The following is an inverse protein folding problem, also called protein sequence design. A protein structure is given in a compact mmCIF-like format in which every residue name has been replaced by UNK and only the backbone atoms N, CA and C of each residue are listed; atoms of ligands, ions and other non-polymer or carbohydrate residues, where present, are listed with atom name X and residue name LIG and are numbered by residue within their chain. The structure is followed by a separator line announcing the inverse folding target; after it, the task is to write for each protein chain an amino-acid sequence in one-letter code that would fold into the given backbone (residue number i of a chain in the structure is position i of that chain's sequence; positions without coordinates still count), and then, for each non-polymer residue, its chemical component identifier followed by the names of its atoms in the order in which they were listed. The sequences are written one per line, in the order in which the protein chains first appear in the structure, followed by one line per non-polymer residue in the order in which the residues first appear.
data_IF_327607391680
#
_entry.id   IF_327607391680
#
_cell.length_a   1.000
_cell.length_b   1.000
_cell.length_c   1.000
_cell.angle_alpha   90.00
_cell.angle_beta   90.00
_cell.angle_gamma   90.00
#
_symmetry.space_group_name_H-M   'P 1'
#
loop_
_entity.id
_entity.type
_entity.pdbx_description
1 polymer ?
#
# COMPACT_ATOMS: atom_id res chain seq x y z
N UNK A 1 64.83 38.68 -19.34
CA UNK A 1 64.21 38.70 -18.25
C UNK A 1 62.72 38.58 -18.08
N UNK A 2 62.30 37.58 -18.06
CA UNK A 2 60.73 36.81 -18.70
C UNK A 2 59.91 36.16 -17.37
N UNK A 3 59.28 36.84 -16.85
CA UNK A 3 58.98 36.01 -15.53
C UNK A 3 57.55 35.05 -16.11
N UNK A 4 57.51 33.93 -16.04
CA UNK A 4 56.39 32.69 -16.86
C UNK A 4 55.56 32.54 -15.37
N UNK A 5 54.73 33.13 -15.42
CA UNK A 5 53.57 32.97 -14.98
C UNK A 5 52.60 31.73 -14.67
N UNK A 6 52.95 30.53 -14.20
CA UNK A 6 51.94 29.30 -14.50
C UNK A 6 50.81 29.75 -13.47
N UNK A 7 50.00 30.04 -13.75
CA UNK A 7 48.68 29.73 -13.61
C UNK A 7 47.94 28.43 -13.06
N UNK A 8 47.94 28.01 -12.30
CA UNK A 8 47.79 26.45 -11.74
C UNK A 8 45.77 26.66 -11.86
N UNK A 9 44.95 26.13 -12.77
CA UNK A 9 43.42 26.37 -13.03
C UNK A 9 42.96 25.33 -11.92
N UNK A 10 42.46 25.45 -10.43
CA UNK A 10 42.06 24.34 -9.47
C UNK A 10 40.37 24.17 -10.10
N UNK A 11 40.37 23.29 -10.67
CA UNK A 11 39.10 22.25 -10.90
C UNK A 11 38.53 21.94 -9.47
N UNK A 12 37.70 22.34 -9.23
CA UNK A 12 36.52 21.99 -7.94
C UNK A 12 35.80 20.97 -8.60
N UNK A 13 35.53 20.00 -8.84
CA UNK A 13 34.64 19.18 -9.14
C UNK A 13 33.92 18.90 -7.78
N UNK A 14 32.70 19.60 -7.92
CA UNK A 14 31.73 19.50 -7.32
C UNK A 14 30.77 18.17 -7.37
N UNK A 15 31.29 17.17 -6.33
CA UNK A 15 30.35 15.89 -5.77
C UNK A 15 29.20 16.29 -5.73
N UNK A 16 27.94 16.31 -6.19
CA UNK A 16 26.10 16.44 -5.90
C UNK A 16 26.34 14.81 -4.91
N UNK A 17 25.78 14.77 -3.75
CA UNK A 17 25.45 13.43 -3.49
C UNK A 17 23.94 13.18 -4.22
N UNK A 18 24.20 12.51 -5.06
CA UNK A 18 22.85 11.12 -5.64
C UNK A 18 22.29 10.96 -4.36
N UNK A 19 20.74 12.10 -4.32
CA UNK A 19 20.12 11.10 -3.44
C UNK A 19 19.36 10.06 -4.55
N UNK A 20 19.69 8.94 -4.33
CA UNK A 20 19.10 8.08 -4.47
C UNK A 20 17.92 7.64 -3.85
N UNK A 21 16.53 7.46 -4.39
CA UNK A 21 15.14 6.90 -3.78
C UNK A 21 15.40 5.56 -3.40
N UNK A 22 16.28 4.93 -2.42
CA UNK A 22 16.35 3.61 -3.34
C UNK A 22 15.52 2.72 -1.79
N UNK A 23 14.96 3.37 -0.85
CA UNK A 23 14.38 2.62 0.10
C UNK A 23 13.12 2.18 0.25
N UNK A 24 12.09 2.75 -0.56
CA UNK A 24 10.64 1.77 -0.54
C UNK A 24 10.41 0.93 -1.20
N UNK A 25 11.69 0.21 -2.25
CA UNK A 25 11.20 -0.78 -3.04
C UNK A 25 11.43 -2.37 -1.97
N UNK A 26 11.94 -2.16 -1.15
CA UNK A 26 12.41 -3.20 -0.29
C UNK A 26 11.68 -3.92 0.53
N UNK A 27 10.49 -3.18 1.18
CA UNK A 27 9.50 -3.58 2.34
C UNK A 27 8.30 -3.65 1.76
N UNK A 28 7.75 -5.03 1.83
CA UNK A 28 6.52 -4.94 1.03
C UNK A 28 5.19 -4.15 1.77
N UNK A 29 5.28 -4.53 3.31
CA UNK A 29 4.83 -4.05 4.18
C UNK A 29 4.00 -2.08 4.34
N UNK A 30 5.40 -1.66 4.17
CA UNK A 30 5.70 -0.14 4.04
C UNK A 30 4.82 -0.06 2.31
N UNK A 31 5.41 -0.75 1.05
CA UNK A 31 4.79 -0.73 0.39
C UNK A 31 3.00 -0.84 0.31
N UNK A 32 2.69 -2.06 0.69
CA UNK A 32 1.11 -2.46 0.97
C UNK A 32 0.79 -0.66 1.51
N UNK A 33 1.08 -0.63 2.62
CA UNK A 33 0.41 0.70 3.47
C UNK A 33 0.10 1.89 3.02
N UNK A 34 1.10 2.22 1.76
CA UNK A 34 1.19 3.18 0.56
C UNK A 34 0.10 3.08 -0.13
N UNK A 35 0.02 1.69 -0.58
CA UNK A 35 -0.88 1.59 -1.83
C UNK A 35 -2.46 1.40 -0.70
N UNK A 36 -2.63 1.24 0.14
CA UNK A 36 -3.76 1.01 1.11
C UNK A 36 -4.42 2.37 1.56
N UNK A 37 -3.36 3.85 1.40
CA UNK A 37 -3.95 5.19 1.51
C UNK A 37 -4.01 5.46 0.05
N UNK A 38 -3.25 5.06 -0.95
CA UNK A 38 -3.30 5.50 -2.43
C UNK A 38 -5.10 5.30 -2.81
N UNK A 39 -5.36 4.29 -2.47
CA UNK A 39 -6.64 3.30 -2.94
C UNK A 39 -7.73 4.21 -1.88
N UNK A 40 -7.38 5.09 -1.37
CA UNK A 40 -8.44 5.21 0.19
C UNK A 40 -8.94 4.45 0.82
N UNK A 41 -8.45 2.87 1.05
CA UNK A 41 -8.95 1.95 1.75
C UNK A 41 -9.91 2.42 3.28
N UNK A 42 -9.17 3.37 3.87
CA UNK A 42 -9.92 4.09 5.02
C UNK A 42 -11.07 5.02 4.84
N UNK A 43 -11.28 5.23 3.82
CA UNK A 43 -12.48 6.28 3.77
C UNK A 43 -13.62 5.16 4.10
N UNK A 44 -13.65 4.13 3.88
CA UNK A 44 -14.76 2.79 4.24
C UNK A 44 -14.99 1.80 5.25
N UNK A 45 -13.49 1.64 5.55
CA UNK A 45 -12.72 0.48 6.65
C UNK A 45 -12.08 1.38 7.83
N UNK A 46 -12.09 2.17 8.17
CA UNK A 46 -11.91 3.33 9.67
C UNK A 46 -12.82 3.65 9.87
N UNK A 47 -13.17 3.59 11.33
CA UNK A 47 -14.03 4.35 11.59
C UNK A 47 -13.94 6.02 11.30
N UNK A 48 -14.60 6.92 11.09
CA UNK A 48 -14.61 8.44 11.01
C UNK A 48 -15.73 8.62 11.30
N UNK A 49 -16.28 10.00 11.07
CA UNK A 49 -17.86 10.60 11.57
C UNK A 49 -18.48 10.81 10.68
N UNK A 50 -18.18 10.21 9.54
CA UNK A 50 -18.92 9.97 8.30
C UNK A 50 -20.08 9.17 8.47
N UNK A 51 -18.56 7.85 9.13
CA UNK A 51 -19.34 6.26 8.36
C UNK A 51 -19.73 5.74 10.09
N UNK A 52 -19.74 6.69 10.97
CA UNK A 52 -19.65 6.28 12.81
C UNK A 52 -21.12 5.58 13.04
N UNK A 53 -22.66 5.75 12.20
CA UNK A 53 -23.60 6.02 12.66
C UNK A 53 -24.51 4.56 11.59
N UNK A 54 -23.39 4.48 10.30
CA UNK A 54 -23.26 3.73 9.09
C UNK A 54 -22.08 3.01 8.58
N UNK A 55 -21.58 2.12 9.00
CA UNK A 55 -20.29 1.57 8.15
C UNK A 55 -20.62 1.01 7.56
N UNK A 56 -19.86 1.43 6.74
CA UNK A 56 -19.91 1.36 5.13
C UNK A 56 -18.86 -0.17 4.62
N UNK A 57 -18.25 -0.39 5.44
CA UNK A 57 -17.14 -1.30 5.15
C UNK A 57 -16.59 -1.93 7.04
N UNK A 58 -16.48 -3.69 6.44
CA UNK A 58 -16.05 -3.85 7.99
C UNK A 58 -14.63 -3.20 8.61
N UNK A 59 -13.87 -3.11 9.88
CA UNK A 59 -12.96 -2.68 10.33
C UNK A 59 -11.67 -3.70 9.79
N UNK A 60 -11.00 -3.13 9.79
CA UNK A 60 -9.38 -3.90 8.83
C UNK A 60 -8.46 -3.39 10.12
N UNK A 61 -8.66 -3.00 11.32
CA UNK A 61 -7.50 -2.96 11.96
C UNK A 61 -6.90 -4.53 12.82
N UNK A 62 -8.04 -5.66 12.63
CA UNK A 62 -7.35 -7.17 12.95
C UNK A 62 -7.62 -7.90 11.62
N UNK A 63 -7.61 -7.55 10.56
CA UNK A 63 -8.29 -8.45 9.54
C UNK A 63 -7.10 -9.47 9.25
N UNK A 64 -5.69 -9.74 8.99
CA UNK A 64 -4.82 -10.79 9.37
C UNK A 64 -5.25 -11.44 10.27
N UNK A 65 -5.59 -11.07 11.46
CA UNK A 65 -6.32 -12.50 12.19
C UNK A 65 -7.90 -12.95 11.99
N UNK A 66 -8.97 -12.14 11.26
CA UNK A 66 -10.06 -12.61 11.12
C UNK A 66 -10.24 -13.24 9.71
N UNK A 67 -9.37 -12.29 8.85
CA UNK A 67 -9.73 -13.34 7.25
C UNK A 67 -9.49 -14.60 7.22
N UNK A 68 -8.40 -15.60 7.82
CA UNK A 68 -8.43 -17.04 7.48
C UNK A 68 -9.77 -17.66 8.18
N UNK A 69 -10.70 -16.75 8.60
CA UNK A 69 -11.79 -17.19 9.18
C UNK A 69 -13.44 -17.09 8.63
N UNK A 70 -13.17 -15.83 7.41
CA UNK A 70 -13.99 -15.60 6.95
C UNK A 70 -14.54 -16.55 5.59
N UNK A 71 -13.99 -17.45 5.07
CA UNK A 71 -14.65 -17.95 3.85
C UNK A 71 -13.92 -19.80 4.20
N UNK A 72 -14.33 -20.69 4.30
CA UNK A 72 -13.93 -22.27 4.27
C UNK A 72 -12.90 -21.97 3.30
N UNK A 73 -11.97 -22.71 3.48
CA UNK A 73 -10.51 -23.08 2.62
C UNK A 73 -9.66 -22.03 1.80
N UNK A 74 -10.29 -20.85 2.46
CA UNK A 74 -9.46 -19.59 1.73
C UNK A 74 -8.32 -19.37 2.99
N UNK A 75 -6.88 -19.33 2.18
CA UNK A 75 -5.32 -18.35 3.46
C UNK A 75 -6.23 -17.24 3.30
N UNK A 76 -5.33 -16.35 4.76
CA UNK A 76 -6.05 -14.55 4.56
C UNK A 76 -5.36 -14.30 3.62
N UNK A 77 -4.87 -14.74 2.79
CA UNK A 77 -4.25 -13.91 1.31
C UNK A 77 -4.85 -14.28 0.47
N UNK A 78 -5.46 -15.41 0.30
CA UNK A 78 -6.63 -15.52 -1.23
C UNK A 78 -7.52 -14.97 -0.37
N UNK A 79 -8.23 -15.39 0.71
CA UNK A 79 -9.26 -13.82 1.14
C UNK A 79 -9.35 -12.93 1.30
N UNK A 80 -8.22 -12.29 1.20
CA UNK A 80 -7.68 -10.98 0.63
C UNK A 80 -7.53 -10.53 -0.28
N UNK A 81 -7.06 -10.79 -0.72
CA UNK A 81 -7.04 -10.68 -2.94
C UNK A 81 -8.25 -11.26 -3.63
N UNK A 82 -9.22 -12.03 -3.06
CA UNK A 82 -10.32 -11.70 -3.26
C UNK A 82 -11.13 -10.85 -3.31
N UNK A 83 -10.95 -10.10 -2.04
CA UNK A 83 -12.01 -8.99 -1.61
C UNK A 83 -11.50 -8.27 -1.98
N UNK A 84 -10.61 -7.62 -2.51
CA UNK A 84 -10.01 -6.72 -3.74
C UNK A 84 -10.34 -6.52 -5.13
N UNK A 85 -9.60 -7.78 -5.59
CA UNK A 85 -10.07 -7.86 -6.77
C UNK A 85 -11.76 -8.36 -6.64
N UNK A 86 -12.41 -8.92 -6.66
CA UNK A 86 -13.77 -9.67 -6.33
C UNK A 86 -14.92 -8.95 -5.65
N UNK A 87 -15.02 -7.80 -5.06
CA UNK A 87 -15.29 -7.30 -3.58
C UNK A 87 -16.81 -8.43 -3.65
N UNK A 88 -17.49 -8.34 -4.57
CA UNK A 88 -18.72 -9.49 -4.65
C UNK A 88 -18.60 -10.69 -4.34
N UNK A 89 -17.41 -11.18 -4.34
CA UNK A 89 -17.69 -12.60 -4.60
C UNK A 89 -18.22 -13.37 -2.49
N UNK A 90 -17.81 -12.57 -1.70
CA UNK A 90 -17.65 -12.52 -0.74
C UNK A 90 -18.08 -11.35 0.12
N UNK A 91 -19.70 -10.97 0.70
CA UNK A 91 -20.00 -10.03 1.22
C UNK A 91 -20.18 -10.10 2.98
N UNK A 92 -19.36 -9.75 3.58
CA UNK A 92 -19.35 -9.71 5.25
C UNK A 92 -20.88 -9.69 5.70
N UNK A 93 -21.57 -10.46 6.36
CA UNK A 93 -22.66 -10.56 7.14
C UNK A 93 -22.75 -9.06 8.12
N UNK A 94 -23.96 -8.57 7.65
CA UNK A 94 -24.36 -7.13 8.14
C UNK A 94 -23.52 -5.47 7.17
N UNK A 95 -22.76 -5.94 6.28
CA UNK A 95 -22.37 -4.76 5.78
C UNK A 95 -23.21 -4.21 4.21
N UNK A 96 -23.19 -3.38 3.49
CA UNK A 96 -23.91 -3.59 2.26
C UNK A 96 -22.45 -4.08 1.23
N UNK A 97 -23.54 -4.71 -0.17
CA UNK A 97 -22.33 -4.69 -1.10
C UNK A 97 -22.02 -3.22 -1.72
N UNK A 98 -21.26 -2.88 -1.49
CA UNK A 98 -20.91 -1.23 -1.59
C UNK A 98 -19.26 -1.13 -1.66
N UNK A 99 -18.24 -1.99 -1.83
CA UNK A 99 -16.55 -1.97 -2.25
C UNK A 99 -16.53 -2.00 -3.62
N UNK A 100 -16.24 -0.88 -3.91
CA UNK A 100 -16.07 -0.59 -5.41
C UNK A 100 -15.28 -1.36 -6.09
N UNK A 101 -15.98 -1.91 -7.33
CA UNK A 101 -15.64 -2.99 -8.28
C UNK A 101 -14.32 -2.63 -9.31
N UNK A 102 -13.30 -3.53 -9.46
CA UNK A 102 -12.14 -2.99 -10.12
C UNK A 102 -11.29 -2.17 -9.40
N UNK A 103 -11.15 -1.84 -8.19
CA UNK A 103 -9.70 -1.12 -7.35
C UNK A 103 -8.77 -1.77 -7.52
N UNK A 104 -8.56 -2.74 -8.10
CA UNK A 104 -6.99 -3.27 -8.66
C UNK A 104 -6.70 -3.17 -9.70
N UNK A 105 -8.04 -2.75 -10.66
CA UNK A 105 -7.56 -3.02 -11.85
C UNK A 105 -6.16 -2.27 -12.52
N UNK A 106 -5.85 -1.18 -11.62
CA UNK A 106 -5.09 -0.55 -12.52
C UNK A 106 -3.64 -0.73 -11.61
N UNK A 107 -3.62 -1.67 -10.37
CA UNK A 107 -2.21 -1.88 -9.59
C UNK A 107 -1.65 -3.11 -10.10
N UNK A 108 -0.43 -2.71 -10.11
CA UNK A 108 0.43 -4.07 -10.70
C UNK A 108 0.42 -5.03 -9.80
N UNK A 109 1.00 -6.09 -10.48
CA UNK A 109 1.29 -7.86 -9.33
C UNK A 109 1.59 -7.66 -8.20
N UNK A 110 2.71 -6.96 -8.54
CA UNK A 110 3.28 -5.96 -7.04
C UNK A 110 2.84 -5.30 -6.17
N UNK A 111 2.01 -4.25 -6.27
CA UNK A 111 1.36 -3.35 -5.46
C UNK A 111 0.11 -4.25 -4.93
N UNK A 112 -0.47 -4.92 -5.57
CA UNK A 112 -1.87 -5.73 -4.81
C UNK A 112 -0.77 -6.59 -3.82
N UNK A 113 0.24 -7.71 -4.19
CA UNK A 113 0.90 -8.70 -3.55
C UNK A 113 1.19 -7.68 -1.65
N UNK A 114 2.12 -6.50 -2.58
CA UNK A 114 2.91 -5.50 -1.90
C UNK A 114 1.22 -5.17 -0.61
N UNK A 115 0.19 -4.71 -0.78
CA UNK A 115 -1.44 -4.42 -0.27
C UNK A 115 -2.09 -5.73 0.51
N UNK A 116 -2.12 -6.94 0.18
CA UNK A 116 -2.56 -7.99 0.55
C UNK A 116 -1.26 -8.57 1.74
N UNK A 117 -0.14 -8.48 1.63
CA UNK A 117 0.84 -8.50 2.94
C UNK A 117 0.37 -7.56 3.85
N UNK A 118 0.22 -6.33 3.96
CA UNK A 118 0.04 -4.62 4.37
C UNK A 118 -0.82 -5.76 5.44
N UNK A 119 -2.39 -5.61 4.81
CA UNK A 119 -3.51 -5.96 5.21
C UNK A 119 -3.32 -7.64 6.30
N UNK A 120 -2.57 -8.63 5.88
CA UNK A 120 -2.49 -9.94 6.08
C UNK A 120 -1.24 -9.80 8.13
N UNK A 121 -0.70 -8.48 7.49
CA UNK A 121 0.14 -8.06 8.98
C UNK A 121 -0.99 -7.29 9.99
N UNK A 122 -1.78 -6.87 9.97
CA UNK A 122 -2.75 -6.22 10.68
C UNK A 122 -3.36 -7.35 11.50
N UNK A 123 -2.79 -7.55 13.24
CA UNK A 123 -3.79 -7.91 14.26
C UNK A 123 -3.75 -7.28 15.25
#
# INVERSE_FOLDING_TARGET
MGRLLCLCSLVVVLLAPACAPEAAATDPIARGRQVYRELGCANCHEASLSNFFRPVGPPLNEIGRIAPKRVPGLSAEDYLRQSITDPGAYVVPGYPDSMPRGLARDLSTADLAALVAYLASLR
#
